data_IF_896332281017
#
_entry.id   IF_896332281017
#
_cell.length_a   1.000
_cell.length_b   1.000
_cell.length_c   1.000
_cell.angle_alpha   90.00
_cell.angle_beta   90.00
_cell.angle_gamma   90.00
#
_symmetry.space_group_name_H-M   'P 1'
#
loop_
_entity.id
_entity.type
_entity.pdbx_description
1 polymer ?
#
# COMPACT_ATOMS: atom_id res chain seq x y z
N UNK A 1 31.59 64.25 -10.65
CA UNK A 1 31.72 62.57 -10.43
C UNK A 1 30.07 61.80 -10.22
N UNK A 2 29.89 61.16 -10.86
CA UNK A 2 28.62 60.51 -10.63
C UNK A 2 28.46 59.30 -9.76
N UNK A 3 28.40 59.70 -8.56
CA UNK A 3 27.78 59.13 -7.08
C UNK A 3 26.54 57.62 -8.00
N UNK A 4 28.22 56.63 -8.12
CA UNK A 4 27.76 55.36 -8.17
C UNK A 4 26.73 54.67 -6.40
N UNK A 5 25.34 54.51 -6.75
CA UNK A 5 24.30 54.30 -5.68
C UNK A 5 24.77 52.97 -4.93
N UNK A 6 25.97 52.65 -4.45
CA UNK A 6 26.88 51.24 -4.11
C UNK A 6 25.69 50.45 -3.17
N UNK A 7 24.71 50.96 -2.41
CA UNK A 7 23.59 50.72 -1.77
C UNK A 7 23.06 49.87 -2.95
N UNK A 8 22.44 50.12 -4.11
CA UNK A 8 21.40 49.68 -5.02
C UNK A 8 22.46 48.52 -6.10
N UNK A 9 23.76 48.46 -6.07
CA UNK A 9 24.34 47.39 -6.71
C UNK A 9 24.27 46.65 -5.47
N UNK A 10 24.96 47.01 -4.76
CA UNK A 10 25.04 45.61 -3.54
C UNK A 10 23.38 45.22 -3.30
N UNK A 11 22.36 45.48 -3.11
CA UNK A 11 21.26 44.96 -3.62
C UNK A 11 20.56 43.78 -4.44
N UNK A 12 21.26 44.24 -5.51
CA UNK A 12 21.23 43.49 -7.09
C UNK A 12 22.18 42.84 -6.33
N UNK A 13 23.38 42.49 -5.94
CA UNK A 13 23.82 41.58 -6.46
C UNK A 13 23.70 40.09 -5.16
N UNK A 14 23.33 40.73 -4.34
CA UNK A 14 22.46 39.60 -2.86
C UNK A 14 21.09 39.22 -3.44
N UNK A 15 20.32 39.96 -4.20
CA UNK A 15 19.35 39.49 -4.73
C UNK A 15 19.60 38.06 -5.74
N UNK A 16 20.71 38.25 -6.63
CA UNK A 16 20.97 37.18 -7.60
C UNK A 16 21.78 36.48 -7.05
N UNK A 17 22.31 36.37 -5.77
CA UNK A 17 23.04 35.67 -5.48
C UNK A 17 22.52 34.63 -4.58
N UNK A 18 21.31 35.03 -3.93
CA UNK A 18 20.42 34.23 -3.47
C UNK A 18 19.42 33.33 -4.18
N UNK A 19 18.98 33.82 -5.59
CA UNK A 19 18.41 33.68 -6.71
C UNK A 19 19.41 32.35 -7.00
N UNK A 20 20.18 32.31 -7.17
CA UNK A 20 21.24 31.28 -7.76
C UNK A 20 21.63 30.24 -6.84
N UNK A 21 21.49 30.14 -5.19
CA UNK A 21 21.61 29.58 -4.51
C UNK A 21 20.10 28.78 -4.26
N UNK A 22 19.46 29.21 -4.32
CA UNK A 22 17.62 28.64 -5.00
C UNK A 22 18.03 27.67 -5.93
N UNK A 23 17.92 28.05 -6.53
CA UNK A 23 18.35 27.26 -8.29
C UNK A 23 19.62 26.05 -8.06
N UNK A 24 20.05 26.04 -7.27
CA UNK A 24 21.12 25.24 -7.01
C UNK A 24 21.03 24.25 -5.82
N UNK A 25 20.37 24.66 -4.98
CA UNK A 25 19.68 23.93 -4.10
C UNK A 25 18.14 23.11 -4.82
N UNK A 26 17.80 23.60 -5.87
CA UNK A 26 16.44 22.78 -6.52
C UNK A 26 17.20 21.58 -7.36
N UNK A 27 18.37 21.90 -8.09
CA UNK A 27 18.46 21.24 -8.71
C UNK A 27 19.49 19.86 -7.93
N UNK A 28 20.32 19.98 -6.98
CA UNK A 28 20.62 19.20 -6.07
C UNK A 28 19.79 18.02 -5.35
N UNK A 29 18.10 18.81 -5.77
CA UNK A 29 17.19 17.59 -5.18
C UNK A 29 16.98 16.57 -6.10
N UNK A 30 17.99 15.12 -5.83
CA UNK A 30 17.91 14.08 -6.30
C UNK A 30 16.70 13.83 -6.38
N UNK A 31 15.56 12.75 -6.70
CA UNK A 31 14.61 12.56 -6.59
C UNK A 31 14.97 11.04 -6.17
N UNK A 32 15.03 11.16 -5.08
CA UNK A 32 15.19 9.57 -4.26
C UNK A 32 14.09 8.64 -4.51
N UNK A 33 13.61 7.74 -5.86
CA UNK A 33 12.45 7.15 -6.02
C UNK A 33 12.73 5.83 -4.78
N UNK A 34 11.39 6.09 -3.58
CA UNK A 34 10.73 5.31 -3.10
C UNK A 34 9.54 4.85 -3.35
N UNK A 35 8.99 3.92 -2.83
CA UNK A 35 7.76 3.25 -3.37
C UNK A 35 7.04 4.30 -2.82
N UNK A 36 5.76 5.21 -3.04
CA UNK A 36 5.06 6.52 -2.85
C UNK A 36 3.40 6.03 -2.97
N UNK A 37 2.60 6.36 -1.90
CA UNK A 37 1.55 6.18 -2.59
C UNK A 37 0.70 7.70 -2.74
N UNK A 38 1.56 9.27 -2.96
CA UNK A 38 1.47 10.11 -3.26
C UNK A 38 1.12 10.09 -4.88
N UNK A 39 1.43 8.87 -5.81
CA UNK A 39 1.19 8.42 -6.91
C UNK A 39 -0.05 8.01 -7.55
N UNK A 40 -0.52 7.51 -6.36
CA UNK A 40 -1.57 6.92 -6.35
C UNK A 40 -3.06 8.05 -6.11
N UNK A 41 -2.29 8.93 -5.06
CA UNK A 41 -3.34 10.52 -4.62
C UNK A 41 -3.32 11.26 -5.76
N UNK A 42 -2.28 11.40 -6.63
CA UNK A 42 -2.01 12.04 -7.75
C UNK A 42 -2.66 11.96 -8.96
N UNK A 43 -2.43 10.92 -9.31
CA UNK A 43 -3.28 10.24 -10.34
C UNK A 43 -4.66 9.26 -10.43
N UNK A 44 -5.55 9.41 -9.70
CA UNK A 44 -6.73 8.92 -9.39
C UNK A 44 -7.52 9.09 -8.37
N UNK A 45 -8.77 9.07 -8.46
CA UNK A 45 -9.74 9.93 -7.62
C UNK A 45 -9.68 8.85 -6.18
N UNK A 46 -10.24 7.57 -6.93
CA UNK A 46 -10.38 6.76 -5.86
C UNK A 46 -9.41 5.65 -6.03
N UNK A 47 -8.20 5.23 -4.63
CA UNK A 47 -7.58 4.24 -4.78
C UNK A 47 -8.18 3.13 -5.20
N UNK A 48 -9.38 2.63 -5.44
CA UNK A 48 -10.14 1.43 -5.58
C UNK A 48 -11.28 1.56 -6.78
N UNK A 49 -11.12 0.83 -7.83
CA UNK A 49 -11.52 0.45 -8.92
C UNK A 49 -12.88 0.05 -8.76
N UNK A 50 -13.70 0.35 -9.59
CA UNK A 50 -15.13 -0.61 -9.29
C UNK A 50 -15.03 -1.86 -9.53
N UNK A 51 -13.89 -2.80 -9.88
CA UNK A 51 -13.97 -4.10 -10.49
C UNK A 51 -13.04 -4.53 -8.73
N UNK A 52 -12.73 -4.06 -7.58
CA UNK A 52 -12.01 -3.81 -6.43
C UNK A 52 -10.69 -3.85 -6.78
N UNK A 53 -10.18 -3.72 -8.14
CA UNK A 53 -8.58 -3.64 -7.83
C UNK A 53 -8.14 -2.34 -7.35
N UNK A 54 -7.17 -2.40 -6.23
CA UNK A 54 -6.31 -1.22 -6.27
C UNK A 54 -5.20 -0.91 -7.13
N UNK A 55 -5.30 0.48 -7.30
CA UNK A 55 -4.75 1.49 -8.74
C UNK A 55 -3.23 1.28 -8.37
N UNK A 56 -2.55 0.83 -7.03
CA UNK A 56 -1.34 0.19 -6.94
C UNK A 56 -0.53 -0.70 -7.92
N UNK A 57 -1.30 -1.02 -7.99
CA UNK A 57 -1.44 -2.98 -9.24
C UNK A 57 -0.65 -2.18 -10.48
N UNK A 58 -1.54 -0.88 -10.76
CA UNK A 58 -1.30 -0.59 -12.67
C UNK A 58 0.79 -0.47 -12.56
N UNK A 59 1.26 -0.31 -11.58
CA UNK A 59 2.71 0.61 -11.33
C UNK A 59 3.72 -1.16 -10.51
N UNK A 60 2.91 -1.77 -9.35
CA UNK A 60 3.75 -2.31 -8.94
C UNK A 60 2.96 -3.53 -9.32
N UNK A 61 3.64 -4.57 -10.49
CA UNK A 61 2.81 -5.58 -10.87
C UNK A 61 3.95 -7.10 -11.22
N UNK A 62 4.73 -6.85 -9.55
CA UNK A 62 4.78 -8.47 -9.12
C UNK A 62 3.72 -8.42 -8.00
N UNK A 63 3.14 -9.40 -7.79
CA UNK A 63 2.21 -10.02 -6.90
C UNK A 63 3.02 -10.52 -5.47
N UNK A 64 2.71 -9.94 -4.17
CA UNK A 64 2.94 -10.49 -3.25
C UNK A 64 1.89 -10.63 -1.90
N UNK A 65 1.91 -11.71 -0.72
CA UNK A 65 0.81 -11.62 -0.06
C UNK A 65 0.69 -10.69 0.78
N UNK A 66 -0.45 -9.76 1.34
CA UNK A 66 -1.23 -8.97 2.71
C UNK A 66 -1.89 -9.35 3.01
N UNK A 67 -1.88 -9.21 4.63
CA UNK A 67 -2.88 -10.06 5.25
C UNK A 67 -3.44 -8.87 6.34
N UNK A 68 -4.29 -8.84 6.66
CA UNK A 68 -4.87 -7.63 7.77
C UNK A 68 -5.87 -8.07 8.37
N UNK A 69 -5.33 -8.24 9.74
CA UNK A 69 -5.91 -8.43 11.56
C UNK A 69 -6.90 -7.31 11.59
N UNK A 70 -7.79 -7.13 11.83
CA UNK A 70 -8.95 -6.27 12.27
C UNK A 70 -10.03 -7.17 13.66
N UNK A 71 -10.11 -6.58 14.70
CA UNK A 71 -11.41 -6.87 15.87
C UNK A 71 -12.97 -7.31 14.68
N UNK A 72 -13.01 -8.33 15.57
CA UNK A 72 -14.35 -8.93 14.84
C UNK A 72 -16.02 -8.48 15.02
N UNK A 73 -15.66 -7.73 15.95
CA UNK A 73 -16.76 -6.54 16.35
C UNK A 73 -16.10 -5.24 17.29
N UNK A 74 -16.90 -4.26 16.90
CA UNK A 74 -16.20 -3.14 17.69
C UNK A 74 -17.13 -2.10 18.43
N UNK A 75 -17.33 -1.78 19.23
CA UNK A 75 -18.50 -0.89 19.70
C UNK A 75 -17.95 0.89 19.01
N UNK A 76 -19.43 1.40 19.02
CA UNK A 76 -19.31 2.90 18.70
C UNK A 76 -18.25 3.84 19.63
N UNK A 77 -17.81 5.02 19.00
CA UNK A 77 -16.83 5.53 19.52
C UNK A 77 -15.39 5.19 19.93
N UNK A 78 -14.80 3.93 20.05
CA UNK A 78 -14.21 3.25 20.45
C UNK A 78 -13.13 3.46 19.58
N UNK A 79 -11.79 3.61 20.16
CA UNK A 79 -10.44 3.11 19.73
C UNK A 79 -9.83 1.74 19.02
N UNK A 80 -9.68 0.90 18.22
CA UNK A 80 -9.28 -0.25 17.79
C UNK A 80 -8.32 -0.31 17.04
N UNK A 81 -7.38 -1.02 16.76
CA UNK A 81 -6.27 -1.68 15.84
C UNK A 81 -7.12 -2.52 14.81
N UNK A 82 -6.13 -2.10 13.61
CA UNK A 82 -6.36 -2.44 12.47
C UNK A 82 -4.80 -2.38 11.72
N UNK A 83 -4.52 -3.99 12.07
CA UNK A 83 -3.22 -4.54 11.60
C UNK A 83 -3.01 -4.89 10.40
N UNK A 84 -1.58 -4.51 9.51
CA UNK A 84 -1.65 -4.84 8.48
C UNK A 84 -0.27 -5.24 8.24
N UNK A 85 -0.10 -6.46 7.64
CA UNK A 85 0.81 -7.23 7.53
C UNK A 85 1.40 -7.61 6.05
N UNK A 86 2.56 -6.83 5.62
CA UNK A 86 3.36 -6.54 4.51
C UNK A 86 4.75 -7.55 4.95
N UNK A 87 4.52 -8.88 4.81
CA UNK A 87 5.88 -9.22 5.16
C UNK A 87 7.51 -8.98 5.29
N UNK A 88 8.10 -9.51 3.58
CA UNK A 88 9.46 -8.74 3.01
C UNK A 88 10.17 -9.82 3.93
N UNK A 89 11.29 -10.38 2.91
CA UNK A 89 12.43 -11.00 3.46
C UNK A 89 13.15 -9.87 3.76
N UNK A 90 14.22 -9.82 4.58
CA UNK A 90 15.47 -9.17 5.01
C UNK A 90 16.38 -9.59 4.67
N UNK A 91 16.73 -10.48 3.83
CA UNK A 91 17.68 -11.40 3.44
C UNK A 91 17.72 -10.77 2.26
N UNK A 92 17.20 -10.35 1.00
CA UNK A 92 16.82 -9.59 0.15
C UNK A 92 16.81 -8.46 -0.39
N UNK A 93 17.28 -8.16 -1.37
CA UNK A 93 17.97 -6.52 -1.55
C UNK A 93 17.35 -6.51 -2.84
N UNK A 94 16.68 -5.30 -3.32
CA UNK A 94 16.12 -5.06 -4.36
C UNK A 94 17.31 -3.83 -5.06
N UNK A 95 17.19 -3.30 -6.61
CA UNK A 95 17.51 -2.29 -7.42
C UNK A 95 17.17 -1.53 -7.06
N UNK A 96 17.95 -0.63 -6.69
CA UNK A 96 17.61 1.11 -5.90
C UNK A 96 18.04 1.71 -7.30
N UNK A 97 17.60 3.36 -8.05
CA UNK A 97 17.46 4.20 -8.82
C UNK A 97 18.98 3.99 -9.74
N UNK A 98 19.46 4.36 -8.59
CA UNK A 98 21.24 4.01 -9.01
C UNK A 98 21.90 2.96 -9.69
N UNK A 99 21.08 1.56 -9.58
CA UNK A 99 21.68 0.31 -10.33
C UNK A 99 21.74 -0.58 -9.39
N UNK A 100 22.11 0.60 -7.64
CA UNK A 100 22.66 -0.69 -6.72
C UNK A 100 21.99 -1.19 -6.21
N UNK A 101 22.05 -2.33 -5.17
CA UNK A 101 21.41 -3.73 -4.37
C UNK A 101 21.27 -2.88 -3.05
N UNK A 102 20.43 -2.72 -2.72
CA UNK A 102 19.51 -1.87 -1.25
C UNK A 102 18.62 -2.38 -0.81
N UNK A 103 17.93 -1.95 0.46
CA UNK A 103 17.09 -2.97 0.85
C UNK A 103 15.75 -2.00 0.59
N UNK A 104 14.42 -2.86 0.85
CA UNK A 104 13.18 -2.29 0.42
C UNK A 104 12.52 -1.56 1.25
N UNK A 105 11.53 -0.60 0.95
CA UNK A 105 10.90 0.09 1.93
C UNK A 105 9.16 -0.41 1.25
N UNK A 106 8.32 -0.24 1.97
CA UNK A 106 6.97 -0.57 2.11
C UNK A 106 6.09 0.68 2.43
N UNK A 107 4.85 0.54 1.68
CA UNK A 107 3.38 1.07 1.97
C UNK A 107 2.24 1.09 1.85
N UNK A 108 0.95 0.81 2.40
CA UNK A 108 0.06 0.90 2.74
C UNK A 108 -1.05 1.95 2.24
N UNK A 109 -2.31 1.20 1.53
CA UNK A 109 -3.55 1.93 1.79
C UNK A 109 -4.76 1.28 2.18
N UNK A 110 -5.21 1.57 3.13
CA UNK A 110 -6.60 1.48 3.93
C UNK A 110 -7.54 2.21 3.68
N UNK A 111 -8.79 1.34 3.09
CA UNK A 111 -9.59 1.75 2.83
C UNK A 111 -11.15 1.46 3.98
N UNK A 112 -11.33 2.08 4.77
CA UNK A 112 -12.12 2.06 5.55
C UNK A 112 -13.72 2.07 5.49
N UNK A 113 -14.32 1.74 6.10
CA UNK A 113 -16.07 1.95 6.00
C UNK A 113 -16.74 3.37 5.90
N UNK A 114 -17.34 4.41 5.37
CA UNK A 114 -17.63 5.78 5.55
C UNK A 114 -17.94 5.70 7.34
N UNK A 115 -17.34 6.95 8.07
CA UNK A 115 -17.48 7.55 9.38
C UNK A 115 -16.21 6.98 10.05
N UNK A 116 -15.68 5.56 9.62
CA UNK A 116 -15.00 5.11 10.44
C UNK A 116 -13.60 6.40 9.62
N UNK A 117 -12.31 6.65 11.04
CA UNK A 117 -11.42 7.70 10.67
C UNK A 117 -10.21 7.00 11.62
N UNK A 118 -9.10 7.86 11.01
CA UNK A 118 -7.67 7.38 12.26
C UNK A 118 -8.40 8.66 13.42
N UNK A 119 -7.97 7.65 14.81
CA UNK A 119 -7.93 8.40 15.62
C UNK A 119 -7.32 9.59 16.30
N UNK A 120 -8.20 10.56 17.00
CA UNK A 120 -7.05 11.71 17.39
C UNK A 120 -5.92 11.44 18.35
N UNK A 121 -4.68 11.89 18.17
CA UNK A 121 -3.93 11.68 18.98
C UNK A 121 -3.89 11.74 20.54
N UNK A 122 -5.14 12.54 21.41
CA UNK A 122 -5.36 12.28 22.49
C UNK A 122 -6.34 11.03 22.93
N UNK A 123 -7.09 10.26 21.86
CA UNK A 123 -7.89 9.06 22.16
C UNK A 123 -6.99 8.09 22.06
N UNK A 124 -5.98 7.99 21.55
CA UNK A 124 -4.61 6.46 21.31
C UNK A 124 -4.08 6.42 22.41
N UNK A 125 -3.92 5.50 22.72
CA UNK A 125 -3.84 5.14 24.19
C UNK A 125 -2.02 4.54 24.16
N UNK A 126 -1.37 4.79 25.47
CA UNK A 126 0.40 4.84 25.34
C UNK A 126 0.33 3.77 24.63
N UNK A 127 -0.21 2.31 25.01
CA UNK A 127 0.77 0.88 24.49
C UNK A 127 0.65 1.06 22.96
N UNK A 128 -0.83 1.60 21.97
CA UNK A 128 -1.04 1.82 20.83
C UNK A 128 0.13 2.90 19.99
N UNK A 129 0.33 3.92 20.85
CA UNK A 129 1.55 4.86 20.39
C UNK A 129 2.79 3.96 20.35
N UNK A 130 3.04 2.96 21.21
CA UNK A 130 4.27 2.69 21.32
C UNK A 130 4.52 1.64 20.18
N UNK A 131 3.53 0.77 19.54
CA UNK A 131 3.57 -0.11 18.49
C UNK A 131 3.73 1.13 17.17
N UNK A 132 3.22 2.13 16.94
CA UNK A 132 3.29 3.18 15.89
C UNK A 132 4.09 3.57 15.53
N UNK A 133 4.82 3.83 16.76
CA UNK A 133 6.09 4.78 16.83
C UNK A 133 6.30 5.90 16.02
N UNK A 134 7.20 6.35 14.91
CA UNK A 134 7.14 7.27 14.28
C UNK A 134 6.47 7.53 12.89
N UNK A 135 5.55 6.60 12.98
CA UNK A 135 4.31 6.53 11.96
C UNK A 135 3.81 7.63 11.62
N UNK A 136 3.82 7.94 10.10
CA UNK A 136 2.69 9.10 10.02
C UNK A 136 1.49 9.01 8.95
N UNK A 137 0.25 8.60 8.93
CA UNK A 137 -0.37 8.59 8.83
C UNK A 137 -1.19 9.68 8.19
N UNK A 138 -1.69 9.76 6.43
CA UNK A 138 -2.18 10.60 5.67
C UNK A 138 -3.80 10.51 5.34
N UNK A 139 -4.44 11.25 4.92
CA UNK A 139 -5.51 10.95 4.68
C UNK A 139 -4.97 10.89 2.78
N UNK A 140 -5.86 10.17 2.47
CA UNK A 140 -5.40 10.18 0.73
C UNK A 140 -6.12 11.49 0.29
N UNK A 141 -7.24 11.52 0.56
CA UNK A 141 -7.51 13.24 0.20
C UNK A 141 -8.01 14.35 1.54
N UNK A 142 -8.19 15.33 1.32
CA UNK A 142 -8.10 16.03 2.51
C UNK A 142 -10.03 15.95 3.16
N UNK A 143 -10.44 15.50 1.95
CA UNK A 143 -12.15 15.57 2.48
C UNK A 143 -12.36 14.15 2.67
N UNK A 144 -11.83 12.51 2.51
CA UNK A 144 -11.91 11.30 2.44
C UNK A 144 -10.68 10.98 3.82
N UNK A 145 -11.61 11.31 5.13
CA UNK A 145 -11.08 10.39 6.29
C UNK A 145 -11.15 9.11 6.26
N UNK A 146 -11.57 8.14 6.01
CA UNK A 146 -11.91 6.81 5.57
C UNK A 146 -10.82 5.95 5.03
N UNK A 147 -10.21 7.07 4.15
CA UNK A 147 -9.09 5.91 3.13
C UNK A 147 -7.64 6.73 4.01
N UNK A 148 -6.96 5.48 4.75
CA UNK A 148 -5.44 6.17 4.92
C UNK A 148 -4.37 5.55 3.85
N UNK A 149 -3.00 6.43 4.27
CA UNK A 149 -2.09 5.59 3.20
C UNK A 149 -0.95 6.10 3.82
N UNK A 150 -0.29 5.62 3.92
CA UNK A 150 1.21 5.65 4.33
C UNK A 150 2.20 4.95 3.83
N UNK A 151 3.63 5.44 4.17
CA UNK A 151 5.08 5.28 3.14
C UNK A 151 5.04 6.17 2.63
N UNK A 152 6.61 5.78 1.72
CA UNK A 152 7.39 5.00 1.93
C UNK A 152 7.82 4.55 3.66
N UNK A 153 7.97 3.72 4.06
CA UNK A 153 8.84 3.46 5.52
C UNK A 153 9.70 2.46 5.54
N UNK A 154 10.76 2.34 6.32
CA UNK A 154 11.71 1.18 6.18
C UNK A 154 10.97 -0.17 6.42
N UNK A 155 11.12 -1.24 5.19
CA UNK A 155 10.56 -2.49 5.38
C UNK A 155 10.68 -3.02 6.62
N UNK A 156 12.19 -3.05 6.98
CA UNK A 156 12.87 -3.81 7.55
C UNK A 156 12.54 -3.74 9.50
N UNK A 157 11.64 -2.72 9.67
CA UNK A 157 11.40 -2.46 10.70
C UNK A 157 9.82 -2.18 11.13
N UNK A 158 9.04 -1.67 9.33
CA UNK A 158 7.37 -1.64 9.39
C UNK A 158 6.97 -2.74 8.66
N UNK A 159 7.42 -4.14 8.71
CA UNK A 159 6.49 -5.62 8.02
C UNK A 159 5.38 -5.54 8.77
N UNK A 160 4.83 -4.60 9.41
CA UNK A 160 3.81 -4.95 10.69
C UNK A 160 3.71 -3.67 10.91
N UNK A 161 2.36 -2.68 10.16
CA UNK A 161 1.85 -1.54 10.65
C UNK A 161 0.35 -1.47 11.19
N UNK A 162 0.49 -0.83 12.43
CA UNK A 162 -1.22 -0.96 13.20
C UNK A 162 -1.65 0.38 12.90
N UNK A 163 -2.66 0.30 12.39
CA UNK A 163 -3.68 1.34 12.15
C UNK A 163 -4.68 1.58 13.42
N UNK A 164 -4.47 2.71 14.11
CA UNK A 164 -5.32 3.45 15.35
C UNK A 164 -6.63 4.37 14.70
N UNK A 165 -8.14 2.93 14.79
CA UNK A 165 -8.83 3.68 13.73
C UNK A 165 -9.85 3.80 14.96
N UNK A 166 -10.74 5.27 14.54
CA UNK A 166 -11.96 5.91 15.46
C UNK A 166 -12.95 4.93 14.93
N UNK A 167 -13.80 4.17 15.34
CA UNK A 167 -15.45 3.80 15.30
C UNK A 167 -16.20 5.11 15.09
N UNK A 168 -17.28 4.88 14.46
CA UNK A 168 -18.48 6.04 14.12
C UNK A 168 -19.48 5.98 14.97
N UNK A 169 -20.21 6.39 15.64
CA UNK A 169 -21.37 6.12 16.65
C UNK A 169 -22.93 6.51 15.78
N UNK A 170 -23.29 5.78 15.52
CA UNK A 170 -25.17 6.03 14.78
C UNK A 170 -25.82 6.76 15.63
N UNK A 171 -25.55 7.45 16.91
CA UNK A 171 -26.48 7.80 17.57
C UNK A 171 -26.22 9.47 17.34
N UNK A 172 -25.22 10.13 16.97
CA UNK A 172 -24.46 11.19 16.60
C UNK A 172 -24.49 11.46 15.02
N UNK A 173 -24.09 10.51 14.28
CA UNK A 173 -23.99 10.40 12.86
C UNK A 173 -24.89 9.63 12.31
N UNK A 174 -26.12 10.01 11.67
CA UNK A 174 -27.05 9.35 11.04
C UNK A 174 -26.78 8.57 9.50
N UNK A 175 -26.08 8.57 8.88
CA UNK A 175 -25.13 8.34 7.90
C UNK A 175 -24.82 6.74 8.10
N UNK A 176 -24.25 6.69 9.40
CA UNK A 176 -23.69 5.12 9.95
C UNK A 176 -24.92 4.59 10.58
N UNK A 177 -24.85 3.28 10.51
CA UNK A 177 -25.92 1.86 10.63
C UNK A 177 -25.09 0.91 11.64
N UNK A 178 -25.35 0.14 12.57
CA UNK A 178 -25.59 -1.07 13.16
C UNK A 178 -25.31 -2.48 12.16
N UNK A 179 -24.07 -2.26 11.50
CA UNK A 179 -23.64 -3.56 10.14
C UNK A 179 -22.75 -3.86 10.39
N UNK A 180 -22.35 -5.19 9.14
CA UNK A 180 -21.03 -5.66 8.64
C UNK A 180 -20.56 -4.83 7.71
N UNK A 181 -19.52 -4.18 7.94
CA UNK A 181 -18.50 -3.46 6.94
C UNK A 181 -17.63 -4.49 6.18
N UNK A 182 -17.32 -3.67 5.21
CA UNK A 182 -16.14 -4.60 4.36
C UNK A 182 -14.69 -3.76 4.88
N UNK A 183 -13.89 -4.20 4.77
CA UNK A 183 -12.81 -3.11 5.13
C UNK A 183 -11.47 -3.33 3.73
N UNK A 184 -10.72 -2.64 2.83
CA UNK A 184 -9.86 -3.01 1.77
C UNK A 184 -8.73 -2.44 2.50
N UNK A 185 -7.46 -3.65 1.97
CA UNK A 185 -6.04 -2.61 2.06
C UNK A 185 -5.39 -3.44 1.25
N UNK A 186 -4.65 -2.45 0.65
CA UNK A 186 -3.62 -2.39 -0.73
C UNK A 186 -1.93 -2.53 0.25
N UNK A 187 -1.30 -3.44 0.15
CA UNK A 187 0.16 -3.52 0.90
C UNK A 187 1.24 -3.46 -0.44
N UNK A 188 2.09 -2.80 -0.61
CA UNK A 188 3.41 -2.49 -1.66
C UNK A 188 4.42 -3.18 -0.78
N UNK A 189 5.69 -3.88 -1.28
CA UNK A 189 7.00 -3.76 -0.61
C UNK A 189 7.92 -3.78 -2.03
N UNK A 190 8.81 -2.55 -1.69
CA UNK A 190 9.42 -2.49 -2.85
C UNK A 190 9.52 -1.52 -4.10
N UNK A 191 10.08 -1.02 -5.21
CA UNK A 191 9.93 -0.31 -5.84
C UNK A 191 8.77 -0.70 -7.03
N UNK A 192 8.33 0.04 -8.14
CA UNK A 192 7.46 0.10 -9.22
C UNK A 192 8.04 -0.16 -10.18
N UNK A 193 7.48 -0.60 -11.22
CA UNK A 193 7.86 -1.34 -12.64
C UNK A 193 7.93 0.21 -13.62
N UNK A 194 6.44 1.23 -12.86
CA UNK A 194 6.25 1.71 -14.00
C UNK A 194 6.20 3.50 -13.69
N UNK A 195 6.41 4.19 -13.90
CA UNK A 195 6.61 5.96 -13.49
C UNK A 195 5.27 6.80 -13.77
N UNK A 196 4.65 7.71 -13.38
CA UNK A 196 3.25 7.97 -13.54
C UNK A 196 3.42 8.43 -15.15
N UNK A 197 4.58 8.57 -15.79
CA UNK A 197 5.07 9.16 -17.07
C UNK A 197 4.48 8.49 -18.32
N UNK A 198 3.89 7.18 -17.66
CA UNK A 198 4.14 6.12 -18.37
C UNK A 198 5.81 5.29 -18.76
N UNK A 199 6.81 5.47 -17.78
CA UNK A 199 7.87 4.99 -18.48
C UNK A 199 8.47 4.26 -17.71
N UNK A 200 9.11 2.96 -17.98
CA UNK A 200 9.72 2.05 -17.41
C UNK A 200 10.97 2.34 -16.18
N UNK A 201 10.60 2.11 -15.41
CA UNK A 201 11.73 2.11 -14.26
C UNK A 201 12.97 1.03 -14.37
N UNK A 202 14.09 0.92 -14.06
CA UNK A 202 15.23 -0.19 -13.60
C UNK A 202 14.62 -1.16 -12.50
N UNK A 203 13.50 -1.22 -12.31
CA UNK A 203 13.37 -2.42 -11.61
C UNK A 203 12.08 -3.31 -12.26
N UNK A 204 12.37 -3.02 -13.62
CA UNK A 204 11.79 -4.79 -14.85
C UNK A 204 12.49 -5.01 -15.41
N UNK A 205 11.59 -5.73 -16.56
CA UNK A 205 12.33 -6.51 -17.70
C UNK A 205 12.65 -5.36 -19.03
N UNK A 206 13.87 -5.59 -19.70
CA UNK A 206 13.93 -4.63 -20.84
C UNK A 206 13.27 -6.07 -21.74
N UNK A 207 12.52 -5.65 -22.67
CA UNK A 207 12.57 -6.56 -23.71
C UNK A 207 13.15 -5.57 -25.62
N UNK A 208 13.58 -6.64 -26.34
CA UNK A 208 13.82 -6.00 -27.62
C UNK A 208 12.72 -5.82 -28.66
N UNK A 209 13.40 -4.65 -29.25
CA UNK A 209 12.37 -3.30 -29.66
C UNK A 209 12.07 -4.31 -31.17
N UNK A 210 12.83 -4.84 -31.72
CA UNK A 210 12.90 -5.48 -33.06
C UNK A 210 13.38 -7.20 -32.87
N UNK A 211 13.15 -7.71 -34.15
CA UNK A 211 13.49 -9.32 -34.55
C UNK A 211 14.94 -8.64 -35.36
N UNK A 212 16.02 -9.21 -34.85
CA UNK A 212 17.05 -9.35 -35.40
C UNK A 212 18.36 -9.70 -34.88
N UNK A 213 19.78 -9.43 -35.32
CA UNK A 213 21.21 -10.42 -34.90
C UNK A 213 21.43 -9.20 -33.98
N UNK A 214 22.21 -9.23 -32.23
CA UNK A 214 22.27 -8.23 -31.95
C UNK A 214 23.87 -8.28 -32.73
N UNK A 215 24.01 -7.06 -32.72
CA UNK A 215 25.26 -6.52 -33.43
C UNK A 215 26.60 -6.14 -32.35
N UNK A 216 26.30 -5.03 -31.74
CA UNK A 216 27.22 -4.45 -30.14
C UNK A 216 26.38 -4.37 -29.55
N UNK A 217 27.17 -4.90 -27.99
CA UNK A 217 26.64 -4.07 -26.45
C UNK A 217 27.85 -2.98 -25.97
N UNK A 218 27.37 -2.38 -25.81
CA UNK A 218 28.03 -1.20 -25.04
C UNK A 218 27.78 -1.13 -23.75
N UNK A 219 28.75 -1.26 -22.88
CA UNK A 219 28.23 -0.65 -21.14
C UNK A 219 28.47 0.58 -21.29
N UNK A 220 27.58 1.34 -21.03
CA UNK A 220 27.99 2.80 -20.31
C UNK A 220 28.50 3.16 -18.97
N UNK A 221 29.67 4.06 -19.00
CA UNK A 221 29.97 4.78 -18.30
C UNK A 221 29.27 4.37 -16.12
N UNK A 222 28.18 5.36 -16.81
CA UNK A 222 26.67 5.70 -15.63
C UNK A 222 26.59 3.95 -14.92
N UNK A 223 26.65 2.76 -16.04
CA UNK A 223 26.18 1.74 -15.53
C UNK A 223 25.01 1.70 -16.77
N UNK A 224 24.17 0.34 -17.23
CA UNK A 224 23.27 0.30 -18.32
C UNK A 224 24.07 -0.39 -19.31
N UNK A 225 23.56 -0.64 -20.68
CA UNK A 225 23.73 -1.22 -21.98
C UNK A 225 23.13 0.03 -23.13
N UNK A 226 23.72 -0.20 -24.20
CA UNK A 226 23.50 0.47 -25.38
C UNK A 226 23.32 -1.34 -26.21
N UNK A 227 22.50 -1.68 -26.69
CA UNK A 227 22.07 -2.97 -27.66
C UNK A 227 21.99 -2.37 -28.83
N UNK A 228 22.42 -2.25 -29.99
CA UNK A 228 22.66 -2.43 -31.19
C UNK A 228 22.28 -3.45 -31.90
N UNK A 229 20.82 -3.09 -32.75
CA UNK A 229 19.96 -4.49 -33.31
C UNK A 229 20.15 -3.98 -34.39
N UNK A 230 20.72 -5.26 -35.24
CA UNK A 230 20.40 -5.21 -36.59
C UNK A 230 19.24 -6.07 -37.03
N UNK A 231 18.29 -5.43 -37.56
CA UNK A 231 16.95 -5.39 -38.35
C UNK A 231 16.70 -6.27 -39.29
N UNK A 232 15.99 -7.83 -39.05
CA UNK A 232 16.53 -8.64 -40.04
C UNK A 232 15.06 -8.51 -41.26
N UNK A 233 14.58 -7.52 -40.90
CA UNK A 233 13.62 -6.94 -42.61
C UNK A 233 13.64 -6.12 -43.04
N UNK A 234 14.49 -4.96 -42.82
CA UNK A 234 15.05 -3.16 -43.46
C UNK A 234 15.91 -3.57 -43.19
N UNK A 235 17.31 -4.09 -42.85
CA UNK A 235 18.95 -3.97 -42.42
C UNK A 235 18.88 -2.80 -41.55
N UNK A 236 18.24 -2.08 -40.59
CA UNK A 236 18.33 -1.27 -39.88
C UNK A 236 18.89 -1.16 -38.63
N UNK A 237 19.89 -0.07 -38.27
CA UNK A 237 20.03 -0.57 -36.91
C UNK A 237 19.12 -0.03 -36.10
N UNK A 238 18.73 -0.68 -34.79
CA UNK A 238 17.99 -0.17 -34.09
C UNK A 238 18.56 -0.34 -32.63
N UNK A 239 18.66 1.04 -31.62
CA UNK A 239 19.44 0.79 -30.37
C UNK A 239 18.58 0.63 -29.44
N UNK A 240 18.42 -0.08 -28.34
CA UNK A 240 17.66 -0.50 -27.31
C UNK A 240 18.37 -0.19 -26.39
N UNK A 241 18.08 0.75 -25.16
CA UNK A 241 19.14 1.13 -23.89
C UNK A 241 18.19 0.50 -22.33
N UNK A 242 19.43 -0.14 -21.66
CA UNK A 242 19.23 -0.62 -21.06
C UNK A 242 19.42 0.38 -19.67
N UNK A 243 18.66 0.44 -18.75
CA UNK A 243 19.32 1.35 -17.59
C UNK A 243 19.97 0.45 -16.61
N UNK A 244 20.86 0.93 -15.67
CA UNK A 244 21.99 0.12 -14.59
C UNK A 244 20.60 -0.71 -13.67
N UNK A 245 21.20 -1.70 -13.57
CA UNK A 245 20.00 -2.71 -12.61
C UNK A 245 20.03 -3.80 -13.19
N UNK A 246 19.50 -3.93 -13.96
CA UNK A 246 18.95 -5.29 -15.03
C UNK A 246 20.07 -6.14 -15.28
N UNK A 247 20.01 -7.17 -15.38
CA UNK A 247 21.35 -7.94 -15.93
C UNK A 247 20.98 -8.21 -17.08
N UNK A 248 21.78 -8.54 -18.18
CA UNK A 248 21.19 -8.95 -19.41
C UNK A 248 21.87 -10.81 -19.70
N UNK A 249 20.95 -11.00 -20.44
CA UNK A 249 20.57 -12.38 -20.58
C UNK A 249 21.21 -12.71 -21.75
N UNK A 250 21.91 -11.91 -22.67
CA UNK A 250 21.73 -12.39 -24.01
C UNK A 250 23.24 -11.86 -24.69
N UNK A 251 24.15 -12.20 -26.08
CA UNK A 251 25.05 -11.89 -25.93
C UNK A 251 25.29 -11.19 -27.55
N UNK A 252 26.39 -10.58 -27.64
CA UNK A 252 27.04 -10.75 -29.35
C UNK A 252 26.97 -11.20 -30.23
N UNK A 253 26.30 -10.92 -30.95
CA UNK A 253 26.15 -11.92 -32.68
C UNK A 253 25.10 -13.12 -32.35
N UNK A 254 23.96 -13.29 -30.91
CA UNK A 254 22.76 -13.85 -30.89
C UNK A 254 21.99 -13.06 -31.86
N UNK A 255 20.87 -13.83 -32.34
CA UNK A 255 20.02 -13.73 -32.91
C UNK A 255 18.63 -14.00 -32.17
N UNK A 256 17.84 -12.71 -32.08
CA UNK A 256 16.60 -12.15 -31.39
C UNK A 256 15.60 -11.97 -31.94
N UNK A 257 14.30 -12.28 -31.31
CA UNK A 257 13.05 -12.24 -31.69
C UNK A 257 12.25 -10.73 -31.40
N UNK A 258 11.59 -9.48 -31.60
CA UNK A 258 10.38 -8.72 -31.33
C UNK A 258 10.19 -9.16 -30.00
N UNK A 259 10.08 -8.68 -28.50
CA UNK A 259 9.63 -8.40 -27.32
C UNK A 259 10.16 -9.73 -26.85
N UNK A 260 11.45 -10.04 -27.12
CA UNK A 260 12.47 -11.38 -26.28
C UNK A 260 13.01 -10.46 -25.37
N UNK A 261 12.75 -11.27 -23.80
CA UNK A 261 13.37 -10.32 -22.86
C UNK A 261 15.02 -10.23 -22.75
N UNK A 262 15.49 -9.11 -22.59
CA UNK A 262 17.02 -8.93 -23.16
C UNK A 262 17.73 -9.07 -21.73
N UNK A 263 17.24 -8.96 -20.63
CA UNK A 263 17.32 -8.42 -19.52
C UNK A 263 16.83 -9.65 -17.93
N UNK A 264 17.43 -9.65 -17.21
CA UNK A 264 16.46 -10.55 -16.43
C UNK A 264 15.46 -9.60 -15.73
N UNK A 265 14.76 -10.40 -14.70
CA UNK A 265 13.37 -9.88 -13.97
C UNK A 265 14.28 -9.00 -12.56
N UNK A 266 14.85 -7.95 -12.28
CA UNK A 266 15.36 -7.67 -11.09
C UNK A 266 14.58 -7.36 -9.54
N UNK A 267 13.11 -7.32 -10.34
CA UNK A 267 12.35 -6.76 -9.13
C UNK A 267 11.98 -8.02 -8.17
N UNK A 268 12.24 -7.61 -6.96
CA UNK A 268 11.93 -9.12 -5.70
C UNK A 268 11.32 -8.14 -4.84
N UNK A 269 9.86 -7.83 -5.29
CA UNK A 269 9.16 -6.15 -4.41
C UNK A 269 7.71 -7.44 -4.60
N UNK A 270 6.85 -6.47 -4.29
CA UNK A 270 5.40 -7.00 -4.87
C UNK A 270 3.87 -6.08 -4.18
N UNK A 271 3.42 -6.08 -4.80
CA UNK A 271 1.66 -5.63 -4.08
C UNK A 271 1.29 -6.56 -4.01
N UNK A 272 0.25 -6.72 -3.10
CA UNK A 272 -0.93 -7.12 -2.26
C UNK A 272 -1.80 -6.73 -1.96
N UNK A 273 -3.52 -7.28 -2.47
CA UNK A 273 -4.47 -6.90 -1.74
C UNK A 273 -4.92 -7.80 -0.77
N UNK A 274 -5.95 -7.32 0.11
CA UNK A 274 -6.45 -8.18 1.53
C UNK A 274 -7.66 -7.40 1.86
N UNK A 275 -8.53 -8.19 2.19
CA UNK A 275 -10.23 -8.04 2.58
C UNK A 275 -10.23 -8.86 4.01
N UNK A 276 -10.82 -7.78 4.71
CA UNK A 276 -11.45 -8.20 6.01
C UNK A 276 -12.64 -7.75 6.10
N UNK A 277 -13.37 -7.70 7.13
CA UNK A 277 -15.13 -7.56 7.87
C UNK A 277 -14.94 -7.16 8.98
N UNK A 278 -15.91 -5.96 9.42
CA UNK A 278 -15.83 -5.48 10.97
C UNK A 278 -17.18 -5.47 11.22
N UNK A 279 -17.98 -5.73 11.90
CA UNK A 279 -19.13 -5.54 12.48
C UNK A 279 -18.75 -4.35 13.71
N UNK A 280 -19.70 -3.05 13.72
CA UNK A 280 -20.40 -2.36 14.05
C UNK A 280 -21.61 -2.47 15.18
N UNK A 281 -20.78 -3.41 16.48
CA UNK A 281 -21.92 -3.50 16.96
C UNK A 281 -22.95 -3.03 18.14
N UNK A 282 -24.07 -3.05 17.98
CA UNK A 282 -24.76 -2.65 19.50
C UNK A 282 -24.92 -3.03 20.48
N UNK A 283 -24.24 -2.13 21.97
CA UNK A 283 -24.53 -2.98 23.00
C UNK A 283 -25.79 -3.78 23.61
N UNK A 284 -26.77 -2.74 22.97
CA UNK A 284 -28.08 -3.01 23.42
C UNK A 284 -28.77 -5.03 22.44
N UNK A 285 -28.36 -4.42 21.72
CA UNK A 285 -28.47 -6.13 20.89
C UNK A 285 -27.77 -7.33 21.51
N UNK A 286 -26.55 -7.04 22.30
CA UNK A 286 -26.00 -8.01 22.61
C UNK A 286 -26.78 -8.09 23.86
N UNK A 287 -27.28 -7.30 24.93
CA UNK A 287 -28.10 -7.54 26.26
C UNK A 287 -29.15 -8.20 25.82
N UNK A 288 -29.94 -7.74 24.67
CA UNK A 288 -31.27 -8.43 24.81
C UNK A 288 -30.76 -9.96 24.55
N UNK A 289 -29.93 -10.22 23.22
CA UNK A 289 -29.87 -11.63 22.84
C UNK A 289 -29.54 -12.37 23.94
N UNK A 290 -29.00 -12.13 25.37
CA UNK A 290 -28.30 -12.56 26.50
C UNK A 290 -29.73 -12.81 27.00
N UNK A 291 -30.63 -11.88 27.36
CA UNK A 291 -31.52 -12.03 28.08
C UNK A 291 -32.75 -13.07 27.43
N UNK A 292 -32.88 -13.26 26.20
CA UNK A 292 -33.09 -14.01 25.10
C UNK A 292 -32.51 -15.37 25.46
N UNK A 293 -31.34 -15.96 25.54
CA UNK A 293 -30.64 -17.31 25.62
C UNK A 293 -30.85 -17.57 27.10
N UNK A 294 -31.06 -16.60 28.20
CA UNK A 294 -31.38 -17.27 29.72
C UNK A 294 -32.71 -17.16 29.49
N UNK A 295 -33.82 -17.15 28.76
CA UNK A 295 -35.12 -17.32 29.09
C UNK A 295 -35.39 -18.95 27.73
N UNK A 296 -34.46 -18.68 27.11
CA UNK A 296 -35.01 -20.22 26.20
C UNK A 296 -33.96 -21.10 27.37
N UNK A 297 -33.09 -21.04 27.64
CA UNK A 297 -32.29 -22.18 28.77
C UNK A 297 -33.35 -21.93 29.87
N UNK A 298 -34.20 -21.24 30.56
CA UNK A 298 -35.28 -21.84 31.53
C UNK A 298 -36.41 -22.09 31.05
N UNK A 299 -36.73 -22.42 29.90
CA UNK A 299 -37.53 -22.37 29.19
C UNK A 299 -37.70 -24.26 29.10
N UNK A 300 -36.61 -24.36 28.70
CA UNK A 300 -36.25 -25.96 28.55
C UNK A 300 -35.69 -26.37 28.94
N UNK A 301 -35.36 -25.96 30.40
CA UNK A 301 -34.88 -26.63 32.02
C UNK A 301 -36.35 -26.87 32.41
N UNK A 302 -37.53 -26.38 32.48
CA UNK A 302 -39.11 -25.96 32.84
C UNK A 302 -40.16 -27.40 32.10
N UNK A 303 -39.46 -27.31 30.76
CA UNK A 303 -39.64 -28.20 30.24
C UNK A 303 -39.89 -29.86 30.11
N UNK A 304 -38.39 -29.75 30.46
CA UNK A 304 -37.59 -31.26 31.05
C UNK A 304 -38.01 -31.26 32.33
N UNK A 305 -38.55 -30.35 33.53
CA UNK A 305 -38.45 -30.69 34.61
C UNK A 305 -40.09 -30.85 34.57
N UNK A 306 -41.46 -30.35 33.86
CA UNK A 306 -42.47 -30.89 33.65
C UNK A 306 -42.63 -31.59 33.15
N UNK A 307 -41.96 -32.88 32.02
CA UNK A 307 -41.72 -33.73 31.35
C UNK A 307 -41.77 -34.98 32.49
N UNK A 308 -40.54 -34.80 33.34
CA UNK A 308 -40.49 -35.41 34.32
C UNK A 308 -41.21 -35.55 35.40
N UNK A 309 -41.64 -34.71 35.87
CA UNK A 309 -42.83 -34.48 36.46
C UNK A 309 -44.09 -35.61 36.06
N UNK A 310 -44.37 -35.65 34.95
CA UNK A 310 -45.52 -36.34 34.47
C UNK A 310 -45.17 -37.21 34.17
N UNK A 311 -44.44 -38.24 33.77
CA UNK A 311 -43.46 -39.53 33.32
C UNK A 311 -44.23 -40.01 35.13
N UNK A 312 -43.88 -39.06 36.21
CA UNK A 312 -43.92 -40.46 37.14
C UNK A 312 -45.38 -40.41 37.79
N UNK A 313 -46.12 -39.90 36.87
CA UNK A 313 -47.72 -39.88 36.75
C UNK A 313 -48.59 -40.60 36.27
N UNK A 314 -47.73 -41.12 34.96
CA UNK A 314 -47.91 -42.08 33.81
C UNK A 314 -46.68 -43.18 33.98
N UNK A 315 -46.26 -43.48 35.42
CA UNK A 315 -45.54 -44.73 36.06
C UNK A 315 -46.45 -44.76 37.24
N UNK A 316 -47.13 -44.25 37.91
CA UNK A 316 -48.21 -44.52 38.98
C UNK A 316 -49.50 -45.13 38.09
N UNK A 317 -49.76 -44.79 36.76
CA UNK A 317 -51.42 -45.08 36.51
C UNK A 317 -51.11 -46.21 35.71
N UNK A 318 -49.81 -46.33 35.31
CA UNK A 318 -50.04 -47.39 34.13
C UNK A 318 -50.92 -47.31 32.80
N UNK A 319 -50.72 -46.14 32.37
CA UNK A 319 -51.88 -45.56 31.52
C UNK A 319 -51.02 -44.46 30.53
N UNK A 320 -50.86 -44.74 29.60
CA UNK A 320 -49.93 -43.81 29.02
C UNK A 320 -50.57 -42.77 28.07
#
# INVERSE_FOLDING_TARGET
>A
MRNINTYDWMKKWMTRSISILVMIHMITRTSISNAYPIFAQQGYENPREATGRIVCANCHLAKKPVNIEVPQSVLPDTVFEAVVQIPCDMQIKQVLANGKKGALNVGAVLILPEGFELAPPDRISPEIKEKIGNLYFQNYRPNQKEILVIGPVPGQKYSEIVFPILSPNPATNKEVHFLKYPIYVGGNRGRGQIYPDGSKSNNTVYNASTTGRVSKILRKEKGGYEITIDNASDGRQVVDIVPPGPELLISEGEFIKVDQPLTNNPNVGGFGQGDAEIVLQDPLRVQGLLLLLASVILAQIFLVLKKKQFEKVQLAEMNF
#
